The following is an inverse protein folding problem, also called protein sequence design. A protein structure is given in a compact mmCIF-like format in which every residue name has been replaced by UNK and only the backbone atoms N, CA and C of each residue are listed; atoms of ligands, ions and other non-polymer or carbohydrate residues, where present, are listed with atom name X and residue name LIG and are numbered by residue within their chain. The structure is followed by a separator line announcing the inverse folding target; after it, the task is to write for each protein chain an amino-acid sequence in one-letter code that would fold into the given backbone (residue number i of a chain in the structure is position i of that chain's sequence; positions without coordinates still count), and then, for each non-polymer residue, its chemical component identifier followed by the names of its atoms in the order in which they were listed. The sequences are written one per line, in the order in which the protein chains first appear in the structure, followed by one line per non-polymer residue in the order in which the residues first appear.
data_IF_729920476649
#
_entry.id   IF_729920476649
#
_cell.length_a   1.000
_cell.length_b   1.000
_cell.length_c   1.000
_cell.angle_alpha   90.00
_cell.angle_beta   90.00
_cell.angle_gamma   90.00
#
_symmetry.space_group_name_H-M   'P 1'
#
loop_
_entity.id
_entity.type
_entity.pdbx_description
1 polymer ?
#
# COMPACT_ATOMS: atom_id res chain seq x y z
N UNK A 1 15.06 15.69 -18.98
CA UNK A 1 16.11 15.46 -18.11
C UNK A 1 15.59 15.72 -16.70
N UNK A 2 15.40 17.15 -16.28
CA UNK A 2 15.05 17.60 -14.91
C UNK A 2 13.48 17.16 -14.83
N UNK A 3 12.38 16.80 -15.74
CA UNK A 3 11.66 16.30 -14.97
C UNK A 3 11.41 14.72 -15.35
N UNK A 4 12.26 13.79 -15.44
CA UNK A 4 12.76 12.58 -15.13
C UNK A 4 13.40 12.55 -13.95
N UNK A 5 14.32 13.05 -13.32
CA UNK A 5 14.76 13.45 -12.16
C UNK A 5 13.80 13.45 -10.82
N UNK A 6 12.78 14.26 -11.10
CA UNK A 6 11.59 14.32 -9.81
C UNK A 6 10.48 13.16 -10.27
N UNK A 7 10.04 12.91 -11.30
CA UNK A 7 9.52 11.70 -11.03
C UNK A 7 10.15 10.33 -10.72
N UNK A 8 11.42 10.06 -10.66
CA UNK A 8 12.19 8.85 -10.25
C UNK A 8 12.15 9.19 -8.67
N UNK A 9 12.44 10.40 -8.13
CA UNK A 9 12.33 10.90 -6.93
C UNK A 9 10.83 10.56 -6.23
N UNK A 10 9.93 10.64 -7.10
CA UNK A 10 8.00 10.34 -6.67
C UNK A 10 8.00 8.33 -6.81
N UNK A 11 8.87 8.29 -7.61
CA UNK A 11 8.63 6.18 -7.99
C UNK A 11 9.11 5.82 -6.56
N UNK A 12 10.28 6.14 -5.94
CA UNK A 12 11.00 5.71 -4.90
C UNK A 12 9.94 5.85 -3.39
N UNK A 13 9.62 7.38 -3.73
CA UNK A 13 9.02 7.42 -2.01
C UNK A 13 7.52 7.13 -2.07
N UNK A 14 6.92 6.64 -2.92
CA UNK A 14 5.44 5.92 -2.88
C UNK A 14 5.53 3.84 -2.67
N UNK A 15 6.84 3.54 -2.54
CA UNK A 15 7.05 2.50 -2.38
C UNK A 15 6.88 2.13 -0.32
N UNK A 16 6.28 2.99 0.25
CA UNK A 16 6.01 2.65 1.84
C UNK A 16 5.06 1.77 2.51
N UNK A 17 5.66 0.78 3.17
CA UNK A 17 5.29 -0.10 4.40
C UNK A 17 6.17 -1.18 4.84
N UNK A 18 7.44 -1.38 4.12
CA UNK A 18 8.26 -2.55 4.63
C UNK A 18 10.18 -2.02 5.24
N UNK A 19 9.71 -0.46 5.35
CA UNK A 19 10.90 -0.04 5.01
C UNK A 19 11.88 -0.48 6.50
N UNK A 20 11.16 -1.29 7.22
CA UNK A 20 12.29 -2.09 8.48
C UNK A 20 12.90 -3.27 8.08
N UNK A 21 12.21 -3.91 7.36
CA UNK A 21 13.09 -5.09 6.16
C UNK A 21 13.49 -4.45 5.21
N UNK A 22 13.28 -3.81 4.53
CA UNK A 22 14.14 -2.57 3.34
C UNK A 22 15.41 -1.82 3.85
N UNK A 23 15.37 -1.40 5.10
CA UNK A 23 16.57 -0.95 5.81
C UNK A 23 17.68 -2.12 5.64
N UNK A 24 16.94 -3.05 6.43
CA UNK A 24 18.54 -4.39 6.36
C UNK A 24 18.51 -4.73 4.92
N UNK A 25 17.32 -5.04 3.85
CA UNK A 25 17.93 -5.85 2.98
C UNK A 25 18.82 -4.87 1.72
N UNK A 26 18.46 -3.59 1.78
CA UNK A 26 18.78 -2.36 1.12
C UNK A 26 19.85 -2.12 1.58
N UNK A 27 20.06 -1.89 2.80
CA UNK A 27 21.36 -2.21 3.65
C UNK A 27 22.59 -2.84 3.19
N UNK A 28 22.44 -4.18 2.69
CA UNK A 28 22.91 -5.28 2.66
C UNK A 28 23.14 -5.35 0.77
N UNK A 29 22.75 -4.85 0.08
CA UNK A 29 22.64 -5.26 -1.60
C UNK A 29 22.74 -3.14 -2.21
N UNK A 30 22.39 -1.93 -1.42
CA UNK A 30 22.96 -0.72 -2.17
C UNK A 30 24.36 -0.34 -1.17
N UNK A 31 24.61 -0.52 -0.42
CA UNK A 31 25.70 -0.09 0.23
C UNK A 31 26.97 -0.61 -0.33
N UNK A 32 27.30 -1.71 -1.08
CA UNK A 32 27.97 -2.41 -2.12
C UNK A 32 27.97 -1.14 -3.39
N UNK A 33 26.94 -0.16 -3.86
CA UNK A 33 26.64 0.85 -5.22
C UNK A 33 26.83 2.29 -4.58
N UNK A 34 26.38 3.10 -3.32
CA UNK A 34 26.47 4.20 -3.20
C UNK A 34 27.91 4.17 -2.48
N UNK A 35 28.65 5.20 -3.06
CA UNK A 35 29.32 5.02 -1.93
C UNK A 35 29.33 6.54 -0.91
N UNK A 36 28.56 6.64 0.04
CA UNK A 36 27.78 7.02 0.85
C UNK A 36 28.06 6.73 2.53
N UNK A 37 28.60 7.40 3.47
CA UNK A 37 28.40 6.99 4.46
C UNK A 37 27.27 6.54 5.43
N UNK A 38 26.94 5.74 5.19
CA UNK A 38 25.32 5.13 5.90
C UNK A 38 25.89 4.61 7.14
N UNK A 39 27.09 4.43 7.34
CA UNK A 39 27.60 4.05 8.72
C UNK A 39 27.42 4.89 9.84
N UNK A 40 27.16 6.06 9.72
CA UNK A 40 27.61 7.30 10.55
C UNK A 40 25.67 7.58 11.11
N UNK A 41 24.73 6.88 10.65
CA UNK A 41 23.60 6.56 10.88
C UNK A 41 23.03 6.40 12.68
N UNK A 42 22.70 6.86 13.51
CA UNK A 42 22.25 6.50 15.06
C UNK A 42 21.20 5.86 14.67
N UNK A 43 21.16 4.74 15.55
CA UNK A 43 19.99 3.49 16.06
C UNK A 43 18.76 4.90 16.66
N UNK A 44 17.60 4.41 16.11
CA UNK A 44 16.64 5.42 16.69
C UNK A 44 16.01 4.98 18.09
N UNK A 45 15.36 6.31 18.74
CA UNK A 45 15.27 6.17 19.88
C UNK A 45 13.48 6.33 20.18
N UNK A 46 12.77 5.28 19.73
CA UNK A 46 11.16 5.98 19.40
C UNK A 46 10.76 6.09 20.49
N UNK A 47 9.94 6.64 20.50
CA UNK A 47 9.25 6.97 22.19
C UNK A 47 7.64 7.34 22.01
N UNK A 48 7.14 7.21 21.26
CA UNK A 48 6.01 6.97 20.71
C UNK A 48 5.43 5.53 20.14
N UNK A 49 4.15 4.93 20.71
CA UNK A 49 3.60 3.89 19.98
C UNK A 49 3.11 4.09 18.97
N UNK A 50 2.45 5.12 18.60
CA UNK A 50 2.09 5.39 17.62
C UNK A 50 2.98 4.59 16.13
N UNK A 51 1.54 3.61 15.63
CA UNK A 51 1.78 2.60 14.44
C UNK A 51 2.92 1.90 14.96
N UNK A 52 2.81 1.34 15.81
CA UNK A 52 3.80 0.13 16.17
C UNK A 52 2.72 -1.05 16.05
N UNK A 53 3.43 -2.50 16.06
CA UNK A 53 2.96 -3.29 15.29
C UNK A 53 3.25 -4.67 16.56
N UNK A 54 1.71 -5.07 17.24
CA UNK A 54 1.34 -5.47 18.24
C UNK A 54 1.51 -7.08 17.74
N UNK A 55 1.21 -7.49 16.55
CA UNK A 55 0.14 -8.46 16.17
C UNK A 55 0.84 -10.02 16.58
N UNK A 56 0.35 -10.71 17.37
CA UNK A 56 0.42 -11.78 17.94
C UNK A 56 1.15 -11.62 19.41
N UNK A 57 1.46 -10.19 19.91
CA UNK A 57 2.23 -10.31 20.85
C UNK A 57 0.57 -10.49 21.86
N UNK A 58 1.66 -10.51 23.62
CA UNK A 58 0.84 -10.68 25.03
C UNK A 58 1.23 -9.22 25.80
N UNK A 59 0.58 -8.78 25.47
CA UNK A 59 0.00 -7.05 26.11
C UNK A 59 -0.17 -7.62 27.22
N UNK A 60 -0.25 -8.44 27.83
CA UNK A 60 -1.84 -8.27 29.37
C UNK A 60 -1.35 -7.52 30.67
N UNK A 61 0.25 -7.54 30.53
CA UNK A 61 0.95 -6.91 31.75
C UNK A 61 1.39 -5.53 31.55
N UNK A 62 0.57 -5.29 30.17
CA UNK A 62 0.37 -3.32 29.55
C UNK A 62 -0.44 -2.66 30.40
N UNK A 63 -0.56 -1.50 30.54
CA UNK A 63 -1.42 -0.09 31.30
C UNK A 63 -1.66 0.57 29.74
N UNK A 64 -3.12 0.67 28.98
CA UNK A 64 -3.54 1.70 27.69
C UNK A 64 -4.37 2.71 28.15
N UNK A 65 -4.41 2.87 29.71
CA UNK A 65 -6.07 3.32 30.57
C UNK A 65 -5.85 5.05 29.52
N UNK A 66 -4.11 5.36 29.63
CA UNK A 66 -4.26 6.82 29.21
C UNK A 66 -4.18 6.63 27.87
N UNK A 67 -3.69 5.96 26.81
CA UNK A 67 -3.41 5.86 25.77
C UNK A 67 -4.82 6.74 24.70
N UNK A 68 -5.43 6.71 24.55
CA UNK A 68 -6.91 7.52 24.16
C UNK A 68 -6.85 6.63 22.58
N UNK A 69 -7.36 7.74 21.82
CA UNK A 69 -7.31 7.22 20.41
C UNK A 69 -5.86 6.88 19.63
N UNK A 70 -4.99 7.29 20.48
CA UNK A 70 -3.72 6.63 19.59
C UNK A 70 -3.45 4.97 19.33
N UNK A 71 -4.58 4.28 20.25
CA UNK A 71 -4.72 2.58 19.93
C UNK A 71 -5.05 2.69 18.46
N UNK A 72 -5.81 3.64 18.00
CA UNK A 72 -6.45 3.24 16.97
C UNK A 72 -4.82 3.45 15.55
N UNK A 73 -4.00 3.92 15.85
CA UNK A 73 -2.60 3.78 15.08
C UNK A 73 -1.91 2.60 14.88
N UNK A 74 -2.55 1.96 15.76
CA UNK A 74 -1.63 0.65 16.18
C UNK A 74 -2.22 -0.51 14.76
N UNK A 75 -0.90 -1.57 14.60
CA UNK A 75 -1.07 -2.34 13.98
C UNK A 75 -1.28 -3.66 15.31
N UNK A 76 -2.24 -4.56 15.37
CA UNK A 76 -2.43 -5.68 16.10
C UNK A 76 -3.30 -6.86 15.35
N UNK A 77 -3.44 -8.08 15.46
CA UNK A 77 -4.53 -9.66 14.70
C UNK A 77 -5.03 -10.21 16.36
N UNK A 78 -5.77 -10.72 15.61
CA UNK A 78 -6.65 -11.74 16.49
C UNK A 78 -6.23 -12.56 17.11
N UNK A 79 -4.71 -12.21 17.73
CA UNK A 79 -4.05 -13.50 18.07
C UNK A 79 -3.43 -12.23 19.19
N UNK A 80 -3.31 -11.01 19.41
CA UNK A 80 -2.57 -10.33 20.21
C UNK A 80 -3.76 -10.32 21.07
N UNK A 81 -3.07 -10.58 22.31
CA UNK A 81 -3.91 -9.93 23.92
C UNK A 81 -3.56 -9.17 24.77
N UNK A 82 -4.70 -8.54 24.91
CA UNK A 82 -4.93 -7.60 25.70
C UNK A 82 -5.17 -7.77 27.00
N UNK A 83 -4.53 -6.22 27.72
CA UNK A 83 -5.19 -6.32 29.11
C UNK A 83 -6.75 -6.27 29.77
N UNK A 84 -6.67 -6.34 31.38
CA UNK A 84 -7.94 -6.52 31.28
C UNK A 84 -9.04 -4.70 30.89
N UNK A 85 -10.35 -4.26 30.79
CA UNK A 85 -10.75 -3.57 30.80
C UNK A 85 -10.55 -2.25 31.15
N UNK A 86 -10.05 -2.34 32.35
CA UNK A 86 -9.38 -1.52 33.32
C UNK A 86 -8.09 -0.85 33.43
N UNK A 87 -7.75 -1.54 31.95
CA UNK A 87 -6.13 -1.05 31.61
C UNK A 87 -6.22 -0.65 30.33
N UNK A 88 -7.49 -0.45 29.54
CA UNK A 88 -7.69 -0.32 28.18
C UNK A 88 -8.38 1.20 28.03
N UNK A 89 -8.04 1.67 27.02
CA UNK A 89 -8.41 3.21 26.84
C UNK A 89 -10.41 3.46 27.27
N UNK A 90 -11.01 4.08 27.66
CA UNK A 90 -12.24 3.93 27.46
C UNK A 90 -12.87 4.36 26.51
N UNK A 91 -14.22 3.21 25.99
CA UNK A 91 -14.95 3.01 24.66
C UNK A 91 -13.71 2.50 23.52
N UNK A 92 -12.79 1.74 23.67
CA UNK A 92 -12.09 0.90 22.79
C UNK A 92 -11.93 -0.23 23.17
N UNK A 93 -12.27 -1.20 22.38
CA UNK A 93 -11.86 -2.88 22.49
C UNK A 93 -11.40 -3.23 20.92
N UNK A 94 -10.27 -4.05 21.17
CA UNK A 94 -9.64 -4.45 19.91
C UNK A 94 -10.64 -5.29 18.96
N UNK A 95 -11.45 -5.85 19.42
CA UNK A 95 -12.62 -6.87 18.40
C UNK A 95 -13.53 -5.68 17.80
N UNK A 96 -14.03 -4.43 18.46
CA UNK A 96 -14.70 -3.48 17.78
C UNK A 96 -13.11 -2.69 16.81
N UNK A 97 -12.58 -2.65 17.07
CA UNK A 97 -11.64 -2.31 15.69
C UNK A 97 -11.34 -2.81 14.72
N UNK A 98 -11.04 -3.83 15.01
CA UNK A 98 -10.77 -5.39 14.20
C UNK A 98 -12.28 -5.52 13.59
N UNK A 99 -13.49 -5.61 13.50
CA UNK A 99 -14.76 -5.54 13.34
C UNK A 99 -14.66 -4.56 12.44
N UNK A 100 -14.39 -3.02 12.89
CA UNK A 100 -14.97 -1.90 11.96
C UNK A 100 -13.71 -1.60 11.25
N UNK A 101 -12.44 -1.89 11.16
CA UNK A 101 -11.58 -2.21 9.57
C UNK A 101 -11.51 -3.00 8.44
N UNK A 102 -12.26 -3.99 8.97
CA UNK A 102 -13.12 -4.98 7.47
C UNK A 102 -13.98 -4.31 6.72
N UNK A 103 -14.34 -3.02 7.05
CA UNK A 103 -15.14 -2.31 6.28
C UNK A 103 -14.66 -1.48 5.48
N UNK A 104 -14.58 -1.54 4.18
CA UNK A 104 -13.65 -0.75 3.02
C UNK A 104 -13.96 0.53 2.95
N UNK A 105 -15.27 0.69 3.37
CA UNK A 105 -15.91 2.34 3.67
C UNK A 105 -16.33 2.82 1.72
N UNK A 106 -16.73 3.72 1.63
CA UNK A 106 -17.10 4.45 0.68
C UNK A 106 -17.77 4.04 -0.40
N UNK A 107 -19.03 3.67 0.16
CA UNK A 107 -20.34 3.02 0.14
C UNK A 107 -20.20 1.79 -0.86
N UNK A 108 -19.20 1.07 -0.58
CA UNK A 108 -19.17 -0.61 -1.11
C UNK A 108 -20.07 -1.55 -0.93
N UNK A 109 -20.79 -1.55 0.76
CA UNK A 109 -21.77 -2.31 1.07
C UNK A 109 -22.65 -1.53 -0.09
N UNK A 110 -23.63 -0.04 -0.02
CA UNK A 110 -24.57 -0.20 -0.44
C UNK A 110 -24.66 -0.43 -2.27
N UNK A 111 -23.36 -0.32 -2.87
CA UNK A 111 -23.01 -1.50 -4.34
C UNK A 111 -23.25 -2.97 -4.13
N UNK A 112 -22.76 -3.43 -3.22
CA UNK A 112 -22.74 -4.81 -2.99
C UNK A 112 -24.32 -5.47 -2.60
N UNK A 113 -25.18 -4.60 -1.76
CA UNK A 113 -26.57 -4.75 -1.95
C UNK A 113 -27.41 -4.79 -2.87
N UNK A 114 -26.48 -3.66 -4.03
CA UNK A 114 -27.48 -3.35 -5.46
C UNK A 114 -26.76 -4.59 -6.37
N UNK A 115 -25.86 -5.56 -6.15
CA UNK A 115 -25.36 -6.88 -6.72
C UNK A 115 -24.24 -6.45 -7.92
N UNK A 116 -23.53 -5.03 -7.26
CA UNK A 116 -22.33 -4.92 -7.99
C UNK A 116 -21.02 -5.24 -6.94
N UNK A 117 -20.74 -6.35 -7.30
CA UNK A 117 -19.95 -7.17 -6.36
C UNK A 117 -18.70 -7.42 -7.52
N UNK A 118 -18.63 -7.57 -8.48
CA UNK A 118 -17.51 -8.09 -9.51
C UNK A 118 -17.83 -9.22 -9.25
N UNK A 119 -19.31 -9.81 -9.37
CA UNK A 119 -19.22 -10.67 -10.00
C UNK A 119 -19.29 -11.26 -11.50
N UNK A 120 -19.16 -12.50 -11.75
CA UNK A 120 -18.57 -12.40 -13.79
C UNK A 120 -17.21 -12.07 -14.01
N UNK A 121 -16.45 -11.02 -12.98
CA UNK A 121 -15.33 -10.32 -13.39
C UNK A 121 -13.95 -11.44 -12.98
N UNK A 122 -12.82 -12.20 -13.69
CA UNK A 122 -11.84 -12.84 -13.56
C UNK A 122 -10.71 -11.56 -13.14
N UNK A 123 -10.09 -11.55 -12.01
CA UNK A 123 -9.03 -10.94 -11.37
C UNK A 123 -7.76 -11.37 -11.09
N UNK A 124 -6.65 -10.89 -10.95
CA UNK A 124 -5.56 -11.86 -10.52
C UNK A 124 -4.45 -11.14 -9.67
N UNK A 125 -3.71 -11.39 -8.89
CA UNK A 125 -2.64 -10.84 -8.36
C UNK A 125 -1.34 -11.66 -8.45
N UNK A 126 -0.53 -10.67 -8.48
CA UNK A 126 1.18 -11.52 -8.39
C UNK A 126 1.58 -11.37 -7.54
N UNK A 127 2.10 -11.68 -6.46
CA UNK A 127 2.71 -11.57 -5.02
C UNK A 127 2.99 -12.73 -4.60
N UNK A 128 3.59 -12.56 -3.14
CA UNK A 128 3.92 -14.20 -3.01
C UNK A 128 3.17 -14.95 -2.03
N UNK A 129 3.55 -16.11 -1.33
CA UNK A 129 2.52 -16.85 -0.89
C UNK A 129 1.41 -17.08 -0.15
N UNK A 130 0.44 -16.95 0.07
CA UNK A 130 -0.32 -16.94 0.97
C UNK A 130 -1.20 -17.86 1.74
N UNK A 131 -1.83 -18.32 2.93
CA UNK A 131 -2.88 -19.29 3.32
C UNK A 131 -3.59 -19.65 2.13
N UNK A 132 -3.53 -20.38 1.51
CA UNK A 132 -4.66 -20.45 0.60
C UNK A 132 -6.16 -21.26 1.54
N UNK A 133 -6.21 -21.76 2.30
CA UNK A 133 -7.69 -21.74 2.87
C UNK A 133 -8.28 -20.72 4.09
N UNK A 134 -7.82 -19.43 4.03
CA UNK A 134 -8.04 -18.51 4.64
C UNK A 134 -9.38 -18.21 4.65
N UNK A 135 -10.43 -18.13 5.33
CA UNK A 135 -11.69 -17.64 5.20
C UNK A 135 -12.29 -16.60 4.51
N UNK A 136 -11.60 -15.61 4.73
CA UNK A 136 -11.68 -14.03 3.41
C UNK A 136 -11.75 -14.01 2.31
N UNK A 137 -10.80 -15.27 1.49
CA UNK A 137 -10.99 -15.29 -0.10
C UNK A 137 -10.78 -17.02 -0.23
N UNK A 138 -11.17 -18.24 0.42
CA UNK A 138 -10.95 -19.17 -0.03
C UNK A 138 -11.92 -19.60 -1.06
N UNK A 139 -13.39 -19.16 -0.97
CA UNK A 139 -14.32 -19.64 -1.84
C UNK A 139 -14.28 -19.04 -3.49
N UNK A 140 -12.88 -17.86 -3.58
CA UNK A 140 -13.19 -16.93 -4.58
C UNK A 140 -11.78 -17.24 -5.50
N UNK A 141 -10.68 -17.73 -4.98
CA UNK A 141 -9.53 -17.95 -4.73
C UNK A 141 -8.95 -19.69 -5.97
N UNK A 142 -8.40 -19.11 -6.87
CA UNK A 142 -7.91 -19.98 -8.32
C UNK A 142 -6.18 -19.57 -7.59
N UNK A 143 -5.70 -20.38 -6.76
CA UNK A 143 -4.33 -20.23 -6.66
C UNK A 143 -3.19 -20.82 -7.63
N UNK A 144 -2.38 -20.43 -8.17
CA UNK A 144 -1.26 -21.02 -8.98
C UNK A 144 0.06 -21.07 -8.30
N UNK A 145 0.82 -21.96 -8.73
CA UNK A 145 2.39 -21.49 -7.93
C UNK A 145 3.12 -21.20 -8.84
N UNK A 146 3.86 -20.57 -9.58
CA UNK A 146 4.47 -20.05 -10.59
C UNK A 146 5.96 -20.55 -11.01
N UNK A 147 6.31 -21.19 -9.07
CA UNK A 147 7.49 -22.07 -8.98
C UNK A 147 7.40 -23.12 -8.16
N UNK A 148 6.99 -24.36 -8.55
CA UNK A 148 5.88 -25.26 -7.74
C UNK A 148 7.39 -26.55 -7.82
N UNK A 149 7.55 -26.91 -6.22
CA UNK A 149 8.68 -27.27 -5.30
C UNK A 149 10.03 -26.49 -5.22
N UNK A 150 9.75 -25.21 -5.55
CA UNK A 150 10.91 -23.99 -4.88
C UNK A 150 10.75 -23.99 -3.05
N UNK A 151 11.38 -24.20 -2.52
CA UNK A 151 11.37 -24.22 -0.90
C UNK A 151 10.66 -22.95 -0.55
N UNK A 152 10.82 -21.53 -1.25
CA UNK A 152 10.31 -20.14 -1.09
C UNK A 152 8.70 -20.05 -1.24
N UNK A 153 8.66 -20.83 -2.01
CA UNK A 153 6.86 -21.05 -1.74
C UNK A 153 6.27 -21.77 -1.08
N UNK A 154 6.73 -22.15 0.40
CA UNK A 154 5.90 -22.67 1.61
C UNK A 154 6.39 -21.75 2.76
N UNK A 155 6.38 -20.27 2.84
CA UNK A 155 5.90 -19.73 3.32
C UNK A 155 4.98 -18.29 2.92
N UNK A 156 4.22 -17.81 4.02
CA UNK A 156 3.15 -17.05 3.63
C UNK A 156 3.23 -15.56 4.12
N UNK A 157 3.30 -15.33 3.59
CA UNK A 157 3.79 -13.28 3.60
C UNK A 157 2.48 -12.80 4.10
N UNK A 158 2.46 -11.70 4.79
CA UNK A 158 0.86 -10.72 5.00
C UNK A 158 0.87 -9.99 3.50
N UNK A 159 1.60 -9.39 3.01
CA UNK A 159 1.71 -8.59 1.65
C UNK A 159 0.20 -8.81 1.22
N UNK A 160 0.61 -10.42 0.43
CA UNK A 160 -0.48 -10.89 -0.48
C UNK A 160 -1.53 -11.17 -0.10
N UNK A 161 -1.61 -11.73 1.40
CA UNK A 161 -2.83 -12.47 1.88
C UNK A 161 -3.67 -10.87 2.12
N UNK A 162 -3.36 -10.09 3.00
CA UNK A 162 -3.80 -8.67 2.55
C UNK A 162 -4.37 -8.21 1.50
N UNK A 163 -3.19 -8.10 0.38
CA UNK A 163 -3.92 -7.87 -1.16
C UNK A 163 -5.14 -8.52 -1.54
N UNK A 164 -5.61 -10.16 -1.62
CA UNK A 164 -6.63 -10.90 -1.86
C UNK A 164 -7.58 -10.43 -1.02
N UNK A 165 -7.35 -10.22 0.31
CA UNK A 165 -8.28 -10.11 0.98
C UNK A 165 -9.06 -8.92 0.92
N UNK A 166 -8.34 -7.36 0.30
CA UNK A 166 -9.28 -6.03 0.26
C UNK A 166 -9.67 -6.32 -1.33
N UNK A 167 -9.22 -6.72 -2.48
CA UNK A 167 -9.50 -7.01 -3.62
C UNK A 167 -10.57 -8.26 -3.67
N UNK A 168 -11.19 -9.15 -3.06
CA UNK A 168 -11.78 -10.10 -3.93
C UNK A 168 -12.24 -10.85 -1.99
N UNK A 169 -11.47 -10.53 -0.99
CA UNK A 169 -12.16 -10.71 0.31
C UNK A 169 -13.72 -11.03 0.44
N UNK A 170 -14.41 -11.80 1.60
CA UNK A 170 -15.75 -11.44 1.65
C UNK A 170 -16.37 -10.19 2.25
N UNK A 171 -15.19 -9.37 2.71
CA UNK A 171 -15.13 -7.82 3.24
C UNK A 171 -14.57 -7.09 1.93
N UNK A 172 -14.24 -7.62 0.89
CA UNK A 172 -13.09 -6.78 -0.18
C UNK A 172 -14.31 -6.21 -1.12
N UNK A 173 -13.31 -5.18 -1.70
CA UNK A 173 -13.77 -4.23 -2.83
C UNK A 173 -15.12 -5.13 -4.34
N UNK A 174 -14.24 -6.30 -4.39
CA UNK A 174 -15.22 -6.48 -5.34
C UNK A 174 -14.93 -8.05 -4.66
N UNK A 175 -16.13 -8.79 -3.89
CA UNK A 175 -16.36 -9.73 -3.32
C UNK A 175 -16.59 -10.95 -4.02
N UNK A 176 -17.24 -11.10 -4.85
CA UNK A 176 -17.99 -12.24 -5.88
C UNK A 176 -16.95 -12.06 -7.38
N UNK A 177 -15.62 -11.25 -7.20
CA UNK A 177 -14.68 -11.92 -8.73
C UNK A 177 -13.95 -12.88 -8.16
N UNK A 178 -13.89 -13.48 -9.41
CA UNK A 178 -12.66 -14.88 -9.43
C UNK A 178 -11.70 -14.22 -8.88
N UNK A 179 -10.83 -14.46 -7.89
CA UNK A 179 -9.45 -14.64 -7.86
C UNK A 179 -8.45 -15.10 -8.37
N UNK A 180 -7.73 -15.21 -9.06
CA UNK A 180 -6.49 -16.00 -9.80
C UNK A 180 -4.93 -15.83 -8.97
N UNK A 181 -4.52 -16.49 -8.20
CA UNK A 181 -3.45 -15.64 -7.40
C UNK A 181 -2.50 -16.53 -7.67
N UNK A 182 -1.28 -16.16 -8.58
CA UNK A 182 0.35 -16.56 -8.88
C UNK A 182 1.08 -16.53 -8.43
N UNK A 183 1.26 -17.09 -7.54
CA UNK A 183 2.21 -17.04 -5.92
C UNK A 183 3.56 -17.13 -6.52
N UNK A 184 4.73 -16.59 -6.59
CA UNK A 184 5.97 -16.29 -7.41
C UNK A 184 6.74 -16.56 -5.47
N UNK A 185 8.08 -16.69 -5.79
CA UNK A 185 9.06 -17.26 -4.74
C UNK A 185 9.61 -15.66 -4.04
N UNK A 186 9.90 -15.62 -2.28
CA UNK A 186 10.69 -14.64 -2.28
C UNK A 186 12.05 -14.64 -2.54
N UNK A 187 12.19 -13.88 -4.10
CA UNK A 187 13.48 -13.87 -4.87
C UNK A 187 13.96 -12.24 -4.23
N UNK A 188 15.42 -12.08 -4.27
CA UNK A 188 16.26 -11.13 -4.86
C UNK A 188 16.32 -10.57 -5.83
N UNK A 189 16.01 -11.49 -7.27
CA UNK A 189 15.61 -10.95 -8.56
C UNK A 189 13.69 -11.18 -8.95
N UNK A 190 13.00 -10.48 -8.14
CA UNK A 190 11.13 -10.57 -8.25
C UNK A 190 10.73 -10.38 -10.11
N UNK A 191 11.78 -9.25 -10.74
CA UNK A 191 11.31 -9.15 -12.10
C UNK A 191 10.95 -10.16 -12.88
N UNK A 192 11.89 -11.52 -12.76
CA UNK A 192 12.06 -12.84 -13.18
C UNK A 192 10.82 -13.49 -13.16
N UNK A 193 10.26 -13.58 -12.14
CA UNK A 193 9.28 -14.20 -11.26
C UNK A 193 7.90 -13.72 -11.49
N UNK A 194 7.62 -12.25 -11.60
CA UNK A 194 6.63 -11.48 -12.23
C UNK A 194 6.26 -11.43 -13.62
N UNK A 195 7.70 -11.24 -14.58
CA UNK A 195 7.55 -11.67 -15.95
C UNK A 195 7.21 -13.27 -16.14
N UNK A 196 7.71 -14.46 -15.59
CA UNK A 196 7.17 -15.46 -15.46
C UNK A 196 5.52 -16.04 -15.39
N UNK A 197 5.41 -15.30 -14.28
CA UNK A 197 3.79 -15.03 -13.70
C UNK A 197 2.98 -14.44 -14.95
N UNK A 198 3.55 -13.45 -15.45
CA UNK A 198 2.47 -12.72 -16.97
C UNK A 198 2.77 -13.99 -17.66
N UNK A 199 3.32 -14.70 -18.26
CA UNK A 199 3.42 -14.96 -19.13
C UNK A 199 2.96 -16.57 -19.27
N UNK A 200 2.38 -17.02 -17.81
CA UNK A 200 1.85 -17.99 -17.60
C UNK A 200 -0.02 -17.58 -17.21
N UNK A 201 -0.09 -16.74 -17.09
CA UNK A 201 -1.52 -15.59 -17.02
C UNK A 201 -1.89 -15.45 -18.72
N UNK A 202 -1.11 -15.05 -19.36
CA UNK A 202 -1.21 -14.76 -20.79
C UNK A 202 -1.77 -16.04 -21.35
N UNK A 203 -0.53 -17.14 -21.25
CA UNK A 203 -0.78 -18.83 -22.03
C UNK A 203 -2.29 -19.05 -21.55
N UNK A 204 -3.01 -19.12 -19.92
CA UNK A 204 -3.93 -19.27 -19.60
C UNK A 204 -5.08 -18.53 -20.16
N UNK A 205 -4.66 -17.52 -20.55
CA UNK A 205 -5.96 -16.47 -20.99
C UNK A 205 -6.27 -17.07 -22.60
N UNK A 206 -5.50 -17.39 -23.09
CA UNK A 206 -5.98 -18.23 -24.73
C UNK A 206 -6.14 -19.25 -24.71
N UNK A 207 -6.73 -20.00 -23.55
CA UNK A 207 -7.18 -21.48 -23.52
C UNK A 207 -8.86 -20.47 -22.76
N UNK A 208 -9.01 -19.73 -22.01
CA UNK A 208 -10.10 -19.16 -21.58
C UNK A 208 -11.42 -18.47 -22.26
N UNK A 209 -12.37 -19.12 -22.33
CA UNK A 209 -13.45 -18.58 -22.64
C UNK A 209 -13.51 -16.48 -23.10
N UNK A 210 -13.92 -16.04 -23.88
CA UNK A 210 -13.35 -14.37 -23.24
C UNK A 210 -13.96 -13.63 -22.28
N UNK A 211 -15.24 -14.34 -22.35
CA UNK A 211 -15.97 -13.46 -20.82
C UNK A 211 -15.33 -13.89 -19.93
N UNK A 212 -14.58 -14.95 -19.13
CA UNK A 212 -13.89 -15.60 -18.04
C UNK A 212 -12.52 -15.04 -18.17
N UNK A 213 -12.25 -14.28 -19.09
CA UNK A 213 -10.77 -14.21 -18.74
C UNK A 213 -10.68 -13.18 -18.19
N UNK A 214 -9.23 -13.13 -17.40
CA UNK A 214 -8.47 -12.12 -16.24
C UNK A 214 -8.29 -10.54 -17.22
N UNK A 215 -8.82 -9.73 -16.70
CA UNK A 215 -9.63 -8.53 -17.15
C UNK A 215 -8.75 -7.67 -16.34
N UNK A 216 -7.79 -7.51 -15.35
CA UNK A 216 -7.57 -7.07 -14.05
C UNK A 216 -6.08 -7.47 -13.30
N UNK A 217 -4.90 -6.90 -13.01
CA UNK A 217 -3.92 -7.49 -12.73
C UNK A 217 -3.32 -6.82 -11.98
N UNK A 218 -3.37 -7.48 -9.84
CA UNK A 218 -3.11 -6.07 -9.43
C UNK A 218 -1.57 -6.76 -9.28
N UNK A 219 -0.55 -6.02 -9.07
CA UNK A 219 0.78 -6.08 -8.84
C UNK A 219 1.27 -4.79 -7.62
N UNK A 220 1.38 -4.99 -6.71
CA UNK A 220 1.59 -4.82 -6.07
C UNK A 220 3.50 -4.44 -5.74
N UNK A 221 3.86 -4.23 -6.82
CA UNK A 221 5.68 -4.00 -6.78
C UNK A 221 6.10 -3.39 -7.96
N UNK A 222 6.54 -1.77 -7.14
CA UNK A 222 6.95 -0.53 -8.51
C UNK A 222 8.12 -1.10 -9.08
N UNK A 223 8.31 -0.41 -10.27
CA UNK A 223 9.50 -0.91 -11.46
C UNK A 223 10.37 0.14 -10.95
N UNK A 224 11.73 -0.34 -10.55
CA UNK A 224 12.83 0.22 -10.37
C UNK A 224 13.55 0.30 -11.65
N UNK A 225 13.92 1.28 -12.08
CA UNK A 225 14.81 2.06 -13.16
C UNK A 225 16.04 1.67 -13.50
N UNK A 226 16.59 0.44 -12.67
CA UNK A 226 17.99 -0.30 -12.70
C UNK A 226 17.62 -1.65 -12.65
N UNK A 227 17.06 -2.12 -12.21
CA UNK A 227 16.58 -3.35 -11.61
C UNK A 227 17.00 -4.53 -12.36
N UNK A 228 17.73 -5.59 -12.61
CA UNK A 228 17.75 -7.03 -13.64
C UNK A 228 16.20 -7.33 -13.85
N UNK A 229 16.38 -7.49 -15.18
CA UNK A 229 14.89 -7.94 -15.60
C UNK A 229 14.04 -6.75 -15.60
N UNK A 230 14.10 -5.50 -15.42
CA UNK A 230 13.05 -4.41 -15.01
C UNK A 230 12.22 -4.32 -17.00
N UNK A 231 13.30 -4.20 -17.57
CA UNK A 231 12.92 -4.08 -19.02
C UNK A 231 11.89 -5.10 -19.18
N UNK A 232 12.43 -6.70 -18.90
CA UNK A 232 11.41 -7.71 -19.76
C UNK A 232 10.15 -7.71 -18.96
N UNK A 233 9.86 -7.40 -17.48
CA UNK A 233 8.67 -7.03 -16.57
C UNK A 233 7.70 -6.26 -17.65
N UNK A 234 8.36 -4.89 -17.53
CA UNK A 234 8.12 -3.71 -18.77
C UNK A 234 7.64 -4.28 -20.14
N UNK A 235 7.97 -5.30 -20.98
CA UNK A 235 7.45 -5.90 -22.14
C UNK A 235 6.48 -6.58 -22.13
N UNK A 236 6.55 -6.89 -20.99
CA UNK A 236 5.44 -8.01 -20.64
C UNK A 236 4.32 -7.58 -19.91
N UNK A 237 4.34 -6.63 -19.23
CA UNK A 237 2.82 -5.89 -19.76
C UNK A 237 2.95 -4.99 -20.40
N UNK A 238 3.29 -4.41 -21.28
CA UNK A 238 2.88 -3.96 -22.88
C UNK A 238 2.38 -5.53 -23.63
N UNK A 239 2.91 -6.29 -23.47
CA UNK A 239 1.99 -7.51 -23.95
C UNK A 239 0.43 -7.95 -23.33
N UNK A 240 0.60 -7.26 -22.10
CA UNK A 240 -0.54 -7.57 -21.37
C UNK A 240 -1.75 -6.79 -21.48
N UNK A 241 -1.21 -5.65 -21.46
CA UNK A 241 -1.85 -4.41 -22.49
C UNK A 241 -2.47 -4.58 -23.77
N UNK A 242 -1.78 -4.85 -24.49
CA UNK A 242 -1.92 -5.29 -25.73
C UNK A 242 -2.86 -6.16 -26.33
N UNK A 243 -3.18 -6.94 -24.83
CA UNK A 243 -4.20 -7.85 -24.71
C UNK A 243 -5.46 -7.53 -24.51
N UNK A 244 -5.99 -6.62 -23.96
CA UNK A 244 -7.14 -5.85 -23.17
C UNK A 244 -6.90 -6.22 -21.49
N UNK A 245 -5.35 -6.52 -20.94
CA UNK A 245 -5.16 -6.47 -19.85
C UNK A 245 -5.11 -5.24 -18.86
N UNK A 246 -5.71 -4.50 -18.01
CA UNK A 246 -5.10 -4.03 -16.84
C UNK A 246 -4.40 -3.85 -16.02
N UNK A 247 -2.82 -3.72 -15.88
CA UNK A 247 -2.00 -4.26 -15.21
C UNK A 247 -1.98 -2.94 -14.39
N UNK A 248 -2.37 -3.23 -12.68
CA UNK A 248 -2.57 -2.25 -11.94
C UNK A 248 -1.04 -2.47 -10.84
N UNK A 249 -0.03 -1.25 -10.90
CA UNK A 249 0.98 -1.42 -10.19
C UNK A 249 1.28 -0.10 -9.80
N UNK A 250 2.25 0.39 -8.89
CA UNK A 250 3.03 1.68 -8.34
C UNK A 250 3.51 2.22 -9.42
N UNK A 251 2.64 3.46 -9.81
CA UNK A 251 3.42 4.41 -10.80
C UNK A 251 3.77 3.85 -12.21
N UNK A 252 2.18 2.85 -12.39
CA UNK A 252 1.48 2.93 -13.62
C UNK A 252 0.89 4.42 -14.64
N UNK A 253 1.30 3.74 -15.82
CA UNK A 253 0.76 4.70 -16.41
C UNK A 253 -1.02 5.15 -16.94
N UNK A 254 -0.85 6.06 -16.67
CA UNK A 254 -2.54 6.69 -17.19
C UNK A 254 -3.32 7.09 -15.81
N UNK A 255 -2.86 6.48 -15.25
CA UNK A 255 -3.46 6.98 -13.26
C UNK A 255 -2.10 7.10 -12.27
N UNK A 256 -1.94 7.46 -11.37
CA UNK A 256 -1.03 7.99 -10.26
C UNK A 256 -1.90 7.88 -9.44
N UNK A 257 -1.82 7.09 -8.03
CA UNK A 257 -2.78 6.75 -7.21
C UNK A 257 -1.74 6.82 -5.70
N UNK A 258 -1.97 6.97 -4.67
CA UNK A 258 -1.62 6.83 -3.54
C UNK A 258 -2.68 6.73 -2.01
N UNK A 259 -2.24 6.74 -1.16
CA UNK A 259 -3.25 6.65 0.40
C UNK A 259 -4.17 7.12 0.55
N UNK A 260 -5.22 6.71 1.56
CA UNK A 260 -6.00 7.27 2.74
C UNK A 260 -6.72 6.89 3.68
N UNK A 261 -6.94 7.05 4.63
CA UNK A 261 -7.40 6.64 6.37
C UNK A 261 -8.83 7.26 6.57
N UNK A 262 -9.25 6.38 7.19
CA UNK A 262 -10.72 7.20 7.81
C UNK A 262 -10.61 5.72 9.42
N UNK A 263 -10.19 6.84 10.58
CA UNK A 263 -9.89 6.55 11.54
C UNK A 263 -11.43 5.62 12.12
N UNK A 264 -11.23 4.72 12.50
CA UNK A 264 -12.71 3.29 12.96
C UNK A 264 -14.02 3.96 13.61
N UNK A 265 -13.23 5.19 14.27
CA UNK A 265 -14.61 6.00 15.02
C UNK A 265 -15.53 6.60 14.10
N UNK A 266 -15.11 7.26 13.09
CA UNK A 266 -15.45 7.99 12.09
C UNK A 266 -16.53 7.19 11.24
N UNK A 267 -17.18 7.72 10.52
CA UNK A 267 -18.31 6.98 9.40
C UNK A 267 -17.33 6.92 8.11
N UNK A 268 -17.44 5.98 7.83
CA UNK A 268 -16.15 5.09 6.43
C UNK A 268 -16.83 5.23 5.02
N UNK A 269 -18.08 6.08 5.45
CA UNK A 269 -19.04 6.54 4.00
C UNK A 269 -19.12 7.40 4.09
N UNK A 270 -18.67 8.49 4.79
CA UNK A 270 -18.57 9.79 4.82
C UNK A 270 -17.06 10.03 4.27
N UNK A 271 -16.87 10.72 2.96
CA UNK A 271 -15.42 11.64 2.44
C UNK A 271 -14.70 12.71 3.39
N UNK A 272 -15.39 13.53 3.78
CA UNK A 272 -14.88 13.95 4.74
C UNK A 272 -14.59 13.71 6.12
N UNK A 273 -14.56 11.97 6.72
CA UNK A 273 -14.00 11.79 7.48
C UNK A 273 -12.67 11.30 7.00
N UNK A 274 -12.58 11.11 5.94
CA UNK A 274 -10.81 11.06 5.20
C UNK A 274 -9.83 11.74 5.46
N UNK A 275 -8.76 11.17 6.13
CA UNK A 275 -7.87 12.03 6.34
C UNK A 275 -6.39 11.59 4.93
N UNK A 276 -5.66 12.57 4.83
CA UNK A 276 -4.29 11.92 3.91
C UNK A 276 -3.51 10.81 4.79
N UNK A 277 -3.21 9.92 3.72
CA UNK A 277 -2.65 8.56 3.89
C UNK A 277 -1.01 8.85 5.20
N UNK A 278 -0.91 8.01 6.27
CA UNK A 278 -0.31 8.16 7.77
C UNK A 278 0.95 8.57 6.74
N UNK A 279 1.66 7.66 6.14
CA UNK A 279 3.10 7.83 5.63
C UNK A 279 3.40 9.59 4.72
N UNK A 280 2.30 9.83 4.10
CA UNK A 280 2.36 11.26 3.19
C UNK A 280 2.57 12.04 5.21
N UNK A 281 1.83 12.26 6.41
CA UNK A 281 1.70 12.56 6.87
C UNK A 281 2.83 12.91 7.75
N UNK A 282 3.66 11.30 7.92
CA UNK A 282 4.69 11.19 8.80
C UNK A 282 5.61 12.26 7.76
N UNK A 283 6.15 12.30 6.80
CA UNK A 283 6.69 12.81 5.93
C UNK A 283 6.56 14.35 6.09
N UNK A 284 5.93 14.50 6.04
CA UNK A 284 4.91 16.21 6.44
C UNK A 284 5.65 16.72 7.49
N UNK A 285 5.41 16.03 8.73
CA UNK A 285 6.11 16.13 10.25
C UNK A 285 7.96 16.05 10.27
N UNK A 286 8.22 15.22 9.20
CA UNK A 286 9.68 15.54 9.36
C UNK A 286 10.04 16.29 8.52
N UNK A 287 9.73 16.55 7.74
CA UNK A 287 9.91 18.35 6.36
C UNK A 287 9.42 19.32 7.41
N UNK A 288 8.35 19.83 8.12
CA UNK A 288 8.10 20.83 9.22
C UNK A 288 9.05 20.77 10.30
N UNK A 289 9.28 19.66 10.87
CA UNK A 289 10.70 19.80 11.94
C UNK A 289 12.00 20.51 11.04
N UNK A 290 11.84 20.16 9.99
CA UNK A 290 13.94 20.36 9.17
C UNK A 290 13.13 22.08 9.39
N UNK A 291 12.22 22.58 8.74
CA UNK A 291 11.47 24.05 8.49
C UNK A 291 11.78 24.32 9.69
N UNK A 292 11.32 24.23 10.67
CA UNK A 292 11.87 24.98 11.73
C UNK A 292 13.17 25.42 12.97
N UNK A 293 13.91 23.98 12.17
CA UNK A 293 14.86 24.16 12.61
C UNK A 293 15.61 25.17 12.12
N UNK A 294 15.47 25.38 10.64
CA UNK A 294 15.68 26.45 10.09
C UNK A 294 17.35 25.94 8.91
N UNK A 295 17.19 24.66 8.67
CA UNK A 295 17.50 23.61 8.05
C UNK A 295 17.98 24.10 6.16
N UNK A 296 18.88 24.50 5.63
CA UNK A 296 19.00 25.45 4.55
C UNK A 296 19.70 24.82 3.50
N UNK A 297 20.38 23.27 3.87
CA UNK A 297 21.32 22.52 3.02
C UNK A 297 21.33 21.18 3.37
N UNK A 298 21.85 20.57 2.53
CA UNK A 298 21.68 19.19 2.62
C UNK A 298 22.38 18.45 4.36
N UNK A 299 23.64 19.47 3.99
CA UNK A 299 24.27 19.09 5.64
C UNK A 299 23.48 19.25 6.76
N UNK A 300 22.62 20.72 6.66
CA UNK A 300 21.78 21.00 7.36
C UNK A 300 20.49 19.85 8.27
N UNK A 301 20.43 18.90 6.54
CA UNK A 301 18.83 18.35 6.86
C UNK A 301 19.32 16.98 7.61
N UNK A 302 20.91 16.71 7.08
CA UNK A 302 21.22 15.19 7.66
C UNK A 302 21.65 15.55 8.77
N UNK A 303 22.24 16.44 9.50
CA UNK A 303 22.55 16.70 10.93
C UNK A 303 21.21 16.71 11.60
N UNK A 304 20.36 17.44 11.07
CA UNK A 304 19.07 17.74 12.03
C UNK A 304 18.19 16.21 12.14
N UNK A 305 18.02 15.62 10.44
CA UNK A 305 17.71 14.13 11.15
C UNK A 305 18.34 13.13 11.88
N UNK A 306 19.82 13.07 11.67
CA UNK A 306 20.62 12.29 13.14
C UNK A 306 20.27 12.41 14.25
N UNK A 307 19.77 14.11 14.12
CA UNK A 307 19.42 14.69 16.01
C UNK A 307 17.89 14.05 16.08
N UNK A 308 17.05 13.81 15.24
CA UNK A 308 15.67 14.00 15.85
C UNK A 308 15.81 12.23 16.07
N UNK A 309 16.20 11.58 15.26
CA UNK A 309 16.36 10.02 15.34
C UNK A 309 16.39 9.68 16.96
N UNK A 310 17.94 10.54 17.24
CA UNK A 310 18.14 10.17 18.80
C UNK A 310 17.14 11.02 20.14
N UNK A 311 16.33 12.52 19.44
CA UNK A 311 16.15 13.51 20.67
C UNK A 311 14.52 13.69 21.00
N UNK A 312 14.42 13.27 19.33
CA UNK A 312 12.81 14.21 19.73
C UNK A 312 12.02 13.00 20.42
N UNK A 313 11.29 13.89 21.42
CA UNK A 313 9.88 13.42 22.66
C UNK A 313 9.24 12.76 22.16
N UNK A 314 8.52 12.81 20.80
CA UNK A 314 7.57 12.09 20.12
C UNK A 314 7.38 11.12 18.80
N UNK A 315 8.94 10.86 18.72
CA UNK A 315 9.60 10.23 17.40
C UNK A 315 8.14 8.88 17.34
N UNK A 316 7.91 8.55 16.70
CA UNK A 316 7.21 7.40 15.96
C UNK A 316 7.79 6.23 15.07
N UNK A 317 7.38 5.01 14.93
CA UNK A 317 8.06 4.73 13.53
C UNK A 317 7.82 4.34 12.28
N UNK A 318 6.76 5.42 11.76
CA UNK A 318 6.70 6.05 10.61
C UNK A 318 7.53 7.29 10.27
N UNK A 319 7.81 7.97 11.22
CA UNK A 319 8.75 9.31 11.04
C UNK A 319 10.47 8.48 11.29
N UNK A 320 10.58 7.43 12.00
CA UNK A 320 11.93 7.03 11.64
C UNK A 320 11.78 6.34 9.98
N UNK A 321 10.83 5.91 9.51
CA UNK A 321 10.91 5.30 8.14
C UNK A 321 11.03 6.39 7.25
N UNK A 322 10.31 7.63 7.92
CA UNK A 322 10.47 9.10 7.03
C UNK A 322 11.82 9.53 7.06
N UNK A 323 12.25 9.62 8.21
CA UNK A 323 14.04 10.17 8.44
C UNK A 323 15.09 9.17 7.57
N UNK A 324 14.55 8.15 8.01
CA UNK A 324 15.44 6.86 6.98
C UNK A 324 15.75 7.34 5.26
N UNK A 325 14.01 7.34 4.75
CA UNK A 325 14.38 7.68 3.18
C UNK A 325 14.97 9.07 3.33
N UNK A 326 14.49 10.04 4.07
CA UNK A 326 15.39 11.12 3.70
C UNK A 326 16.54 11.31 4.08
N UNK A 327 17.54 10.69 4.86
CA UNK A 327 18.98 10.26 4.54
C UNK A 327 19.53 9.12 3.66
N UNK A 328 18.42 8.73 3.01
CA UNK A 328 19.26 7.65 1.54
C UNK A 328 18.70 8.76 0.82
N UNK A 329 17.54 9.50 0.31
CA UNK A 329 17.69 10.42 -0.95
C UNK A 329 18.24 11.79 -0.77
N UNK A 330 18.85 12.17 0.24
CA UNK A 330 19.97 13.05 0.43
C UNK A 330 21.11 12.44 -0.01
N UNK A 331 21.54 11.23 0.05
CA UNK A 331 22.54 11.10 -0.38
C UNK A 331 22.55 10.76 -2.17
N UNK A 332 21.60 10.15 -2.61
CA UNK A 332 21.09 9.97 -3.48
C UNK A 332 21.30 11.46 -4.41
N UNK A 333 20.93 12.46 -3.91
CA UNK A 333 21.05 13.71 -3.88
C UNK A 333 22.18 14.16 -4.49
N UNK A 334 23.27 13.88 -3.38
CA UNK A 334 24.97 14.15 -3.68
C UNK A 334 25.67 13.48 -4.77
N UNK A 335 24.62 12.44 -5.47
CA UNK A 335 25.23 12.13 -6.84
C UNK A 335 24.73 13.02 -7.93
N UNK A 336 23.84 14.02 -7.99
CA UNK A 336 23.39 15.28 -8.97
C UNK A 336 23.78 16.15 -8.54
N UNK A 337 25.18 16.85 -9.65
CA UNK A 337 24.97 18.15 -9.05
C UNK A 337 24.43 19.37 -9.69
N UNK A 338 23.06 19.01 -10.10
CA UNK A 338 22.34 19.91 -10.28
C UNK A 338 21.36 20.14 -8.82
N UNK A 339 21.10 18.92 -8.09
CA UNK A 339 20.04 18.42 -7.28
C UNK A 339 20.22 19.99 -6.33
N UNK A 340 18.61 20.77 -6.19
CA UNK A 340 18.64 21.96 -5.07
C UNK A 340 17.99 21.46 -4.00
N UNK A 341 18.68 21.93 -2.37
CA UNK A 341 17.70 21.59 -1.81
C UNK A 341 16.79 21.71 -1.37
N UNK A 342 16.05 23.01 -2.01
CA UNK A 342 14.92 23.43 -1.42
C UNK A 342 13.34 21.96 -2.37
N UNK A 343 14.35 22.38 -3.51
CA UNK A 343 13.31 21.69 -4.78
C UNK A 343 13.06 19.99 -4.08
N UNK A 344 14.19 19.42 -3.56
CA UNK A 344 14.27 18.10 -2.97
C UNK A 344 13.58 18.25 -1.91
N UNK A 345 13.48 18.98 -0.67
CA UNK A 345 12.53 19.15 0.52
C UNK A 345 11.26 19.20 -0.08
N UNK A 346 10.73 20.26 -0.86
CA UNK A 346 9.49 19.71 -1.56
C UNK A 346 9.03 18.32 -2.13
N UNK A 347 9.86 18.22 -2.94
CA UNK A 347 9.53 17.07 -3.54
C UNK A 347 9.78 15.81 -2.30
N UNK A 348 9.52 15.81 -1.25
CA UNK A 348 9.58 14.87 -0.45
C UNK A 348 8.13 14.93 0.28
N UNK A 349 7.37 16.15 -0.29
CA UNK A 349 6.23 15.77 0.71
C UNK A 349 5.08 16.73 -0.42
N UNK A 350 5.11 17.09 -1.78
CA UNK A 350 4.71 17.23 -3.01
C UNK A 350 4.17 15.83 -3.17
N UNK A 351 2.90 16.03 -3.88
CA UNK A 351 1.87 14.67 -3.95
C UNK A 351 1.43 15.94 -5.38
N UNK A 352 1.02 15.51 -6.72
CA UNK A 352 0.13 15.42 -7.88
C UNK A 352 -0.88 15.64 -7.04
N UNK A 353 -1.59 16.97 -7.49
CA UNK A 353 -3.37 17.71 -6.88
C UNK A 353 -4.10 16.40 -7.65
N UNK A 354 -3.81 15.56 -8.67
CA UNK A 354 -4.08 14.60 -9.80
C UNK A 354 -4.22 13.24 -9.20
N UNK A 355 -3.68 12.93 -8.21
CA UNK A 355 -3.97 11.97 -7.50
C UNK A 355 -4.46 10.87 -6.62
N UNK A 356 -5.00 9.71 -7.33
CA UNK A 356 -5.98 9.06 -6.69
C UNK A 356 -5.45 8.42 -5.49
N UNK A 357 -6.02 8.93 -4.35
CA UNK A 357 -6.18 8.53 -3.23
C UNK A 357 -7.55 7.54 -2.96
N UNK A 358 -6.65 6.11 -2.50
CA UNK A 358 -7.68 5.16 -1.94
C UNK A 358 -7.38 5.03 -0.23
N UNK A 359 -8.68 3.87 -0.02
CA UNK A 359 -8.82 3.90 1.40
C UNK A 359 -6.90 2.73 1.65
N UNK A 360 -5.93 2.84 2.28
CA UNK A 360 -5.22 1.77 3.27
C UNK A 360 -5.12 2.07 3.92
N UNK A 361 -5.50 3.10 5.15
CA UNK A 361 -5.12 3.50 6.76
C UNK A 361 -6.09 2.30 7.07
N UNK A 362 -5.96 2.40 8.73
CA UNK A 362 -7.06 2.03 9.34
C UNK A 362 -7.96 0.41 9.27
N UNK A 363 -7.11 0.19 8.27
CA UNK A 363 -7.47 -1.70 7.40
C UNK A 363 -7.50 -2.86 8.22
N UNK A 364 -8.61 -4.04 8.38
CA UNK A 364 -8.79 -4.75 8.86
C UNK A 364 -8.20 -6.01 7.76
N UNK A 365 -7.27 -6.78 7.69
CA UNK A 365 -7.21 -7.27 6.26
C UNK A 365 -6.53 -8.95 6.88
N UNK A 366 -6.70 -10.06 6.16
CA UNK A 366 -6.85 -11.29 6.52
C UNK A 366 -5.06 -11.89 6.93
N UNK A 367 -5.20 -12.28 8.23
CA UNK A 367 -4.07 -12.43 8.54
C UNK A 367 -3.23 -14.15 8.16
N UNK A 368 -1.81 -14.13 9.01
CA UNK A 368 -1.13 -15.52 8.41
C UNK A 368 -0.96 -16.04 9.16
N UNK A 369 -1.36 -15.92 10.35
CA UNK A 369 -1.45 -17.06 11.62
C UNK A 369 -2.54 -18.08 11.70
N UNK A 370 -3.54 -17.75 11.41
CA UNK A 370 -4.91 -19.40 11.24
C UNK A 370 -5.26 -18.66 10.09
N UNK A 371 -6.27 -19.92 9.54
CA UNK A 371 -7.52 -19.44 8.45
C UNK A 371 -8.47 -18.40 8.61
N UNK A 372 -8.71 -18.06 10.16
CA UNK A 372 -9.43 -17.17 10.32
C UNK A 372 -8.70 -16.21 11.25
N UNK A 373 -7.86 -15.69 11.46
CA UNK A 373 -6.74 -14.65 11.73
C UNK A 373 -6.84 -13.59 10.87
N UNK A 374 -6.94 -12.25 11.62
CA UNK A 374 -7.02 -10.75 10.78
C UNK A 374 -6.11 -10.00 11.76
N UNK A 375 -5.32 -9.12 11.15
CA UNK A 375 -4.42 -7.98 11.56
C UNK A 375 -5.34 -6.48 11.15
N UNK A 376 -5.72 -5.83 11.81
CA UNK A 376 -5.74 -4.41 12.08
C UNK A 376 -4.69 -3.78 11.98
N UNK A 377 -4.56 -2.70 11.04
CA UNK A 377 -3.26 -1.86 10.74
C UNK A 377 -3.82 -0.12 10.70
N UNK A 378 -3.37 0.42 11.50
CA UNK A 378 -3.65 1.98 11.79
C UNK A 378 -2.81 2.36 10.70
N UNK A 379 -2.07 2.27 10.36
CA UNK A 379 -1.15 2.67 9.06
C UNK A 379 -1.04 1.38 7.88
N UNK A 380 -0.91 1.49 7.03
CA UNK A 380 -1.17 1.05 5.99
C UNK A 380 -0.27 1.01 4.44
N UNK A 381 -0.27 0.05 3.63
CA UNK A 381 1.04 0.62 2.24
C UNK A 381 -0.11 0.87 1.22
N UNK A 382 1.36 1.70 0.57
CA UNK A 382 0.23 1.51 -0.95
C UNK A 382 0.55 0.25 -1.77
N UNK A 383 1.15 -1.01 -1.20
CA UNK A 383 0.84 -1.87 -1.68
C UNK A 383 -0.74 -2.82 -2.10
N UNK A 384 -1.64 -2.06 -0.90
CA UNK A 384 -2.42 -2.25 -0.86
C UNK A 384 -3.58 -0.96 -1.28
N UNK A 385 -2.72 -0.24 -2.07
CA UNK A 385 -3.73 0.72 -2.68
C UNK A 385 -3.92 -0.07 -3.78
N UNK A 386 -3.12 -0.46 -4.93
CA UNK A 386 -2.96 -1.34 -5.54
C UNK A 386 -4.23 -2.50 -5.91
N UNK A 387 -4.51 -3.51 -4.92
CA UNK A 387 -5.29 -4.30 -5.20
C UNK A 387 -7.09 -3.42 -4.48
N UNK A 388 -6.91 -2.42 -3.93
CA UNK A 388 -8.04 -1.89 -3.45
C UNK A 388 -8.43 -1.26 -5.09
N UNK A 389 -7.56 -0.69 -5.88
CA UNK A 389 -8.21 -0.01 -7.23
C UNK A 389 -8.13 -1.10 -8.19
N UNK A 390 -7.77 -2.39 -8.25
CA UNK A 390 -7.78 -3.12 -9.06
C UNK A 390 -9.46 -3.65 -9.02
N UNK A 391 -9.78 -3.95 -7.48
CA UNK A 391 -11.20 -4.24 -6.94
C UNK A 391 -12.19 -3.22 -7.84
N UNK A 392 -11.60 -1.55 -7.29
CA UNK A 392 -12.88 -0.75 -7.97
C UNK A 392 -12.70 -0.65 -9.63
N UNK A 393 -11.32 -1.23 -10.31
CA UNK A 393 -11.95 -1.73 -11.70
C UNK A 393 -12.89 -3.06 -12.25
N UNK A 394 -12.78 -3.58 -10.92
CA UNK A 394 -13.48 -4.94 -11.34
C UNK A 394 -15.13 -4.38 -11.56
N UNK A 395 -15.23 -4.10 -10.36
CA UNK A 395 -16.80 -3.19 -10.23
C UNK A 395 -17.18 -2.49 -10.96
N UNK A 396 -16.16 -1.99 -12.38
CA UNK A 396 -16.83 -1.14 -13.06
C UNK A 396 -16.80 -2.07 -14.84
N UNK A 397 -15.70 -3.07 -14.62
CA UNK A 397 -16.00 -3.94 -15.78
C UNK A 397 -17.13 -5.02 -15.60
N UNK A 398 -17.83 -5.06 -14.53
CA UNK A 398 -19.05 -5.78 -13.61
C UNK A 398 -20.19 -5.13 -14.73
N UNK A 399 -20.20 -3.57 -14.50
CA UNK A 399 -21.35 -2.52 -14.97
C UNK A 399 -21.40 -2.44 -16.51
N UNK A 400 -20.01 -2.39 -17.12
CA UNK A 400 -19.61 -2.27 -18.76
C UNK A 400 -18.56 -3.34 -19.06
N UNK A 401 -18.61 -4.76 -19.17
CA UNK A 401 -17.46 -5.45 -20.10
C UNK A 401 -16.70 -4.74 -21.00
N UNK A 402 -17.49 -3.99 -21.71
CA UNK A 402 -16.76 -3.72 -22.62
C UNK A 402 -15.74 -2.46 -22.68
N UNK A 403 -15.89 -1.56 -21.89
CA UNK A 403 -15.49 -0.14 -21.42
C UNK A 403 -13.67 -0.28 -21.87
N UNK A 404 -13.15 0.67 -22.06
CA UNK A 404 -11.81 1.35 -22.17
C UNK A 404 -11.25 1.40 -20.90
N UNK A 405 -9.87 0.82 -20.40
CA UNK A 405 -8.67 1.08 -19.75
C UNK A 405 -9.22 2.85 -19.64
N UNK A 406 -8.64 3.55 -20.76
CA UNK A 406 -8.71 4.98 -20.32
C UNK A 406 -10.09 5.33 -19.88
N UNK A 407 -11.39 5.15 -20.15
CA UNK A 407 -12.33 5.28 -20.02
C UNK A 407 -13.00 5.23 -18.23
N UNK A 408 -12.00 4.13 -18.05
CA UNK A 408 -12.01 3.44 -16.60
C UNK A 408 -11.65 4.58 -15.80
N UNK A 409 -10.00 4.67 -16.02
CA UNK A 409 -9.23 5.82 -15.57
C UNK A 409 -9.75 7.54 -15.42
N UNK A 410 -10.39 7.77 -16.64
CA UNK A 410 -11.55 9.20 -16.79
C UNK A 410 -12.21 8.74 -16.30
N UNK A 411 -13.18 8.05 -15.61
CA UNK A 411 -14.32 7.75 -14.73
C UNK A 411 -14.11 7.81 -12.92
N UNK A 412 -12.75 7.46 -13.02
CA UNK A 412 -12.07 7.27 -11.90
C UNK A 412 -11.69 8.28 -11.44
N UNK A 413 -10.89 9.31 -12.17
CA UNK A 413 -10.46 10.70 -11.92
C UNK A 413 -11.81 12.01 -11.85
N UNK A 414 -12.80 11.80 -12.97
CA UNK A 414 -13.57 12.73 -12.55
C UNK A 414 -14.82 12.65 -11.55
N UNK A 415 -15.07 11.46 -11.21
CA UNK A 415 -16.07 11.11 -10.10
C UNK A 415 -14.82 11.43 -8.52
N UNK A 416 -13.91 11.40 -8.63
CA UNK A 416 -13.50 11.37 -7.27
C UNK A 416 -13.81 12.65 -6.54
N UNK A 417 -13.96 12.39 -5.55
CA UNK A 417 -13.92 13.29 -4.04
C UNK A 417 -13.25 14.30 -4.18
N UNK A 418 -13.01 15.74 -4.03
CA UNK A 418 -12.23 16.24 -3.37
C UNK A 418 -12.24 16.45 -1.53
N UNK A 419 -11.01 16.14 -0.81
CA UNK A 419 -10.71 15.62 0.20
C UNK A 419 -9.45 16.52 1.15
N UNK A 420 -9.32 17.04 2.45
CA UNK A 420 -8.03 17.58 3.00
C UNK A 420 -8.43 18.73 3.34
N UNK A 421 -7.72 19.59 3.26
CA UNK A 421 -7.77 21.32 3.67
C UNK A 421 -7.30 22.13 2.68
N UNK A 422 -7.70 23.51 2.72
CA UNK A 422 -7.43 24.03 1.70
C UNK A 422 -5.84 24.15 1.56
N UNK A 423 -5.42 23.98 0.24
CA UNK A 423 -3.84 23.90 -0.01
C UNK A 423 -3.27 22.83 -0.02
N UNK A 424 -3.90 21.74 0.61
CA UNK A 424 -3.27 20.16 0.52
C UNK A 424 -4.52 19.28 0.03
N UNK A 425 -5.11 19.56 -0.84
CA UNK A 425 -6.32 18.68 -1.59
C UNK A 425 -5.95 17.58 -1.97
N UNK A 426 -6.50 16.20 -1.80
CA UNK A 426 -6.47 15.06 -2.65
C UNK A 426 -7.68 14.97 -3.42
N UNK A 427 -7.93 13.92 -4.16
CA UNK A 427 -8.73 13.51 -4.92
C UNK A 427 -9.28 11.97 -4.22
N UNK A 428 -10.30 11.95 -3.45
CA UNK A 428 -10.67 10.66 -3.15
C UNK A 428 -11.12 9.49 -3.44
N UNK A 429 -11.31 8.34 -4.20
CA UNK A 429 -11.59 7.66 -5.01
C UNK A 429 -13.21 7.67 -4.68
N UNK A 430 -13.97 7.66 -5.30
CA UNK A 430 -15.57 7.41 -4.98
C UNK A 430 -16.26 6.24 -5.71
N UNK A 431 -16.35 5.15 -5.32
CA UNK A 431 -16.58 3.56 -6.18
C UNK A 431 -18.23 3.73 -6.57
N UNK A 432 -19.10 4.48 -5.92
CA UNK A 432 -20.54 4.57 -6.12
C UNK A 432 -20.52 5.82 -7.59
N UNK A 433 -20.07 6.80 -7.31
CA UNK A 433 -19.48 7.94 -8.43
C UNK A 433 -19.17 7.31 -9.61
N UNK A 434 -18.67 6.39 -9.51
CA UNK A 434 -17.37 5.56 -10.93
C UNK A 434 -18.54 5.30 -11.26
N UNK A 435 -18.96 3.88 -10.59
CA UNK A 435 -20.20 2.64 -11.21
C UNK A 435 -21.03 3.93 -11.61
N UNK A 436 -21.37 4.45 -11.21
CA UNK A 436 -22.65 5.30 -11.92
C UNK A 436 -22.48 6.30 -13.43
N UNK A 437 -21.28 6.13 -13.22
CA UNK A 437 -20.83 7.10 -14.52
C UNK A 437 -20.32 6.01 -16.00
N UNK A 438 -20.40 4.54 -15.64
CA UNK A 438 -20.22 3.85 -16.20
C UNK A 438 -21.46 3.01 -17.10
N UNK A 439 -23.03 3.76 -16.13
CA UNK A 439 -23.99 3.08 -16.77
C UNK A 439 -24.70 3.85 -18.05
#
# INVERSE_FOLDING_TARGET
MKKAAVVLLVSLMVLGTVASAFYYVIHDSLSRRAQGDLGDIPEAIVRSFRYSDFSGMDLTEMDFSTVGDEILTYAFSTETKWPGADRMPPGYRPEDIIARGKDMGLGLSALHEAGITGEGVSVAIIDKPIPKDHEAYRENLRYIEVAPGDERMNAPYFQGAGAASILAGEYGVAPEATLYYFAIPDDSEPYKWLTKAMDMLLDMREEMPEGERMRVVSVSYGIGTYGAGASEWLEAIARAEEQGVIVVYPGMDGIVFTGAGCPPHLDRDDPESYERWSWVRAKEQVVGKLVQTGASSFEDAREELKRLLTSDPDLDVLEVEAIHTFLYMIELAALDPSAEYQEYLWAMVTYDLDTLCVPVDYLTVAGISSPSSYTYYGAGGLGWATPYLAGVLALGLQVDPDVSPDELFSALIETAWTFGYEGVEGRLVNPKGFVEALR
#
